data_IF_180782065301
#
_entry.id   IF_180782065301
#
_cell.length_a   1.000
_cell.length_b   1.000
_cell.length_c   1.000
_cell.angle_alpha   90.00
_cell.angle_beta   90.00
_cell.angle_gamma   90.00
#
_symmetry.space_group_name_H-M   'P 1'
#
loop_
_entity.id
_entity.type
_entity.pdbx_description
1 polymer ?
#
# COMPACT_ATOMS: atom_id res chain seq x y z
N UNK A 1 7.61 -48.78 55.49
CA UNK A 1 6.69 -48.47 55.29
C UNK A 1 4.98 -48.43 55.45
N UNK A 2 4.21 -47.95 56.00
CA UNK A 2 2.77 -48.64 55.85
C UNK A 2 1.88 -49.43 54.61
N UNK A 3 1.45 -49.92 54.20
CA UNK A 3 0.91 -50.41 52.85
C UNK A 3 0.23 -49.44 52.40
N UNK A 4 -0.49 -48.25 53.21
CA UNK A 4 -1.07 -46.73 52.93
C UNK A 4 -0.54 -46.20 52.58
N UNK A 5 0.70 -46.04 52.82
CA UNK A 5 1.62 -45.44 52.07
C UNK A 5 1.72 -45.32 50.89
N UNK A 6 2.32 -46.85 50.37
CA UNK A 6 2.76 -47.62 49.26
C UNK A 6 1.45 -47.37 48.17
N UNK A 7 0.16 -47.89 48.96
CA UNK A 7 -0.88 -47.66 47.75
C UNK A 7 -1.53 -46.52 47.48
N UNK A 8 -1.24 -45.21 48.22
CA UNK A 8 -1.54 -43.57 47.99
C UNK A 8 -0.25 -43.28 47.10
N UNK A 9 0.98 -43.94 47.39
CA UNK A 9 2.12 -43.47 45.94
C UNK A 9 1.89 -43.56 44.89
N UNK A 10 1.24 -45.13 44.56
CA UNK A 10 1.06 -45.82 43.62
C UNK A 10 -0.42 -44.61 42.87
N UNK A 11 -1.49 -44.58 43.26
CA UNK A 11 -2.36 -43.65 43.39
C UNK A 11 -2.33 -42.58 42.51
N UNK A 12 -1.46 -41.92 43.14
CA UNK A 12 -0.56 -40.65 42.99
C UNK A 12 0.18 -40.27 41.63
N UNK A 13 0.70 -42.05 41.55
CA UNK A 13 1.41 -42.04 40.12
C UNK A 13 0.58 -42.36 38.82
N UNK A 14 0.00 -42.90 39.24
CA UNK A 14 -1.25 -43.35 37.80
C UNK A 14 -1.73 -42.19 37.69
N UNK A 15 -2.35 -41.31 38.85
CA UNK A 15 -3.35 -39.88 37.80
C UNK A 15 -2.59 -38.73 37.74
N UNK A 16 -0.86 -39.15 37.97
CA UNK A 16 0.04 -37.95 37.19
C UNK A 16 -0.06 -38.71 35.36
N UNK A 17 0.65 -39.51 35.30
CA UNK A 17 0.66 -40.49 34.49
C UNK A 17 -0.57 -40.17 33.48
N UNK A 18 -1.54 -40.16 34.18
CA UNK A 18 -2.99 -40.19 33.30
C UNK A 18 -3.29 -38.59 32.81
N UNK A 19 -2.86 -37.22 33.69
CA UNK A 19 -2.85 -36.52 33.42
C UNK A 19 -1.23 -36.18 32.05
N UNK A 20 -0.54 -36.82 32.41
CA UNK A 20 0.95 -35.95 31.23
C UNK A 20 0.28 -36.85 29.96
N UNK A 21 -0.08 -37.89 30.12
CA UNK A 21 -1.18 -38.56 29.05
C UNK A 21 -2.17 -37.99 28.50
N UNK A 22 -2.62 -37.17 29.00
CA UNK A 22 -3.87 -36.58 28.67
C UNK A 22 -3.58 -35.09 28.15
N UNK A 23 -2.71 -34.31 29.13
CA UNK A 23 -1.87 -33.38 27.95
C UNK A 23 -1.13 -33.58 26.85
N UNK A 24 -0.25 -34.56 26.94
CA UNK A 24 0.47 -35.00 25.40
C UNK A 24 -0.76 -34.92 24.48
N UNK A 25 -1.81 -35.90 24.55
CA UNK A 25 -2.44 -36.41 23.57
C UNK A 25 -3.24 -35.25 23.24
N UNK A 26 -3.81 -34.27 23.89
CA UNK A 26 -4.29 -32.72 23.74
C UNK A 26 -3.58 -32.13 23.41
N UNK A 27 -2.34 -31.59 23.39
CA UNK A 27 -1.54 -30.80 22.90
C UNK A 27 -0.90 -31.45 21.12
N UNK A 28 -0.66 -32.67 21.27
CA UNK A 28 -0.74 -33.28 19.74
C UNK A 28 -1.78 -32.96 18.95
N UNK A 29 -3.25 -33.10 19.68
CA UNK A 29 -4.30 -32.66 19.00
C UNK A 29 -4.34 -31.43 18.50
N UNK A 30 -4.18 -30.19 18.85
CA UNK A 30 -4.38 -29.13 19.28
C UNK A 30 -3.44 -28.46 18.07
N UNK A 31 -1.85 -28.83 18.29
CA UNK A 31 -0.87 -28.74 17.26
C UNK A 31 -1.00 -27.63 16.11
N UNK A 32 -1.27 -26.65 15.63
CA UNK A 32 -1.65 -26.27 14.11
C UNK A 32 -1.03 -26.38 13.41
N UNK A 33 -1.32 -26.48 12.49
CA UNK A 33 -0.94 -27.09 10.93
C UNK A 33 0.43 -26.00 10.73
N UNK A 34 1.45 -26.68 10.29
CA UNK A 34 2.90 -25.75 10.07
C UNK A 34 3.08 -25.60 8.38
N UNK A 35 3.54 -24.80 7.97
CA UNK A 35 4.00 -24.55 7.05
C UNK A 35 5.01 -26.03 6.71
N UNK A 36 4.85 -26.83 5.25
CA UNK A 36 5.90 -27.58 4.50
C UNK A 36 7.22 -26.88 4.07
N UNK A 37 7.97 -27.36 4.44
CA UNK A 37 9.29 -27.20 3.76
C UNK A 37 9.23 -27.84 2.62
N UNK A 38 9.44 -26.23 1.70
CA UNK A 38 9.67 -26.12 0.19
C UNK A 38 11.10 -26.77 0.18
N UNK A 39 11.30 -28.26 -0.47
CA UNK A 39 12.35 -28.40 -1.29
C UNK A 39 13.03 -27.37 -2.39
N UNK A 40 14.01 -26.46 -1.93
CA UNK A 40 14.88 -25.80 -2.77
C UNK A 40 14.52 -26.70 -4.49
N UNK A 41 13.93 -26.15 -5.23
CA UNK A 41 13.99 -26.16 -6.79
C UNK A 41 15.67 -26.17 -7.03
N UNK A 42 16.15 -27.26 -7.33
CA UNK A 42 17.43 -27.76 -7.86
C UNK A 42 17.84 -26.88 -8.96
N UNK A 43 18.05 -25.22 -8.24
CA UNK A 43 18.87 -24.28 -9.43
C UNK A 43 19.76 -25.48 -10.59
N UNK A 44 19.50 -25.49 -11.52
CA UNK A 44 20.90 -25.98 -12.21
C UNK A 44 21.95 -24.82 -11.73
N UNK A 45 23.29 -25.67 -11.18
CA UNK A 45 24.78 -24.99 -11.16
C UNK A 45 25.09 -23.87 -11.42
N UNK A 46 25.21 -22.91 -11.63
CA UNK A 46 25.28 -21.63 -12.46
C UNK A 46 27.29 -22.06 -12.64
N UNK A 47 27.46 -22.69 -13.72
CA UNK A 47 28.97 -22.60 -14.18
C UNK A 47 30.06 -21.41 -13.13
N UNK A 48 30.94 -22.14 -12.91
CA UNK A 48 32.23 -21.48 -11.59
C UNK A 48 32.31 -20.60 -12.66
N UNK A 49 32.30 -18.72 -12.53
CA UNK A 49 32.56 -17.35 -12.28
C UNK A 49 34.07 -17.44 -12.00
N UNK A 50 34.80 -18.16 -12.78
CA UNK A 50 36.62 -17.60 -12.82
C UNK A 50 36.79 -16.20 -11.75
N UNK A 51 37.20 -16.32 -10.28
CA UNK A 51 38.01 -14.66 -10.34
C UNK A 51 39.07 -14.55 -10.68
N UNK A 52 39.15 -13.67 -11.66
CA UNK A 52 40.62 -13.48 -12.14
C UNK A 52 41.53 -12.89 -10.74
N UNK A 53 42.38 -14.03 -10.65
CA UNK A 53 43.67 -13.69 -9.74
C UNK A 53 44.58 -12.35 -9.82
N UNK A 54 44.85 -11.82 -8.62
CA UNK A 54 45.41 -10.67 -8.77
C UNK A 54 46.76 -11.66 -8.06
N UNK A 55 47.66 -11.35 -9.25
CA UNK A 55 49.15 -11.95 -9.07
C UNK A 55 49.48 -10.27 -8.06
N UNK A 56 50.10 -11.07 -6.97
CA UNK A 56 51.02 -9.80 -5.91
C UNK A 56 52.26 -10.06 -6.32
N UNK A 57 53.10 -10.26 -7.29
CA UNK A 57 54.80 -9.43 -7.17
C UNK A 57 55.13 -8.56 -7.06
N UNK A 58 56.26 -8.31 -5.79
CA UNK A 58 56.59 -7.08 -5.65
C UNK A 58 58.10 -7.65 -5.87
N UNK A 59 58.57 -6.62 -6.71
CA UNK A 59 59.98 -6.02 -6.85
C UNK A 59 60.09 -4.83 -7.13
N UNK A 60 60.77 -4.48 -6.05
CA UNK A 60 61.67 -2.80 -6.22
C UNK A 60 62.63 -2.42 -7.34
N UNK A 61 63.46 -1.50 -7.27
CA UNK A 61 63.21 -0.68 -8.62
C UNK A 61 64.72 -0.37 -8.88
N UNK A 62 64.82 0.06 -10.55
CA UNK A 62 66.36 0.17 -10.47
C UNK A 62 65.97 0.96 -11.58
N UNK A 63 67.21 2.61 -11.65
CA UNK A 63 67.28 3.75 -12.36
C UNK A 63 67.46 3.69 -13.14
N UNK A 64 67.40 5.12 -13.97
CA UNK A 64 68.33 5.35 -15.13
C UNK A 64 67.75 5.10 -16.56
N UNK A 65 67.61 6.67 -16.65
CA UNK A 65 68.40 7.01 -18.25
C UNK A 65 67.59 7.35 -19.31
N UNK A 66 67.39 8.39 -19.23
CA UNK A 66 67.49 9.55 -20.64
C UNK A 66 66.92 9.33 -21.95
N UNK A 67 66.45 10.25 -22.98
CA UNK A 67 66.31 10.54 -24.19
C UNK A 67 65.53 10.20 -25.72
N UNK A 68 65.58 11.21 -26.47
CA UNK A 68 65.29 11.44 -27.31
C UNK A 68 64.33 10.07 -28.59
N UNK A 69 63.46 10.61 -29.05
CA UNK A 69 63.64 11.18 -30.42
C UNK A 69 62.06 11.10 -31.02
N UNK A 70 61.54 12.17 -31.32
CA UNK A 70 61.08 12.05 -33.05
C UNK A 70 60.51 10.85 -33.95
N UNK A 71 59.33 10.79 -34.79
CA UNK A 71 59.02 11.32 -36.05
C UNK A 71 57.86 10.85 -36.34
N UNK A 72 57.00 11.48 -37.51
CA UNK A 72 56.19 11.36 -37.95
C UNK A 72 55.35 10.28 -38.57
N UNK A 73 54.33 10.08 -38.52
CA UNK A 73 52.79 9.57 -39.00
C UNK A 73 53.25 8.71 -40.17
N UNK A 74 52.15 8.60 -41.24
CA UNK A 74 50.95 8.90 -41.27
C UNK A 74 49.78 8.21 -41.31
N UNK A 75 48.45 8.72 -40.77
CA UNK A 75 47.61 8.24 -41.88
C UNK A 75 47.10 7.46 -42.30
N UNK A 76 46.29 6.52 -42.93
CA UNK A 76 45.05 6.54 -43.66
C UNK A 76 44.05 6.07 -42.88
N UNK A 77 42.84 6.68 -43.64
CA UNK A 77 41.64 6.22 -44.35
C UNK A 77 40.26 5.81 -42.98
N UNK A 78 39.32 6.60 -42.86
CA UNK A 78 38.04 6.62 -42.81
C UNK A 78 37.28 5.53 -43.60
N UNK A 79 36.78 4.50 -43.18
CA UNK A 79 35.77 3.79 -43.46
C UNK A 79 34.70 4.24 -42.41
N UNK A 80 33.96 4.76 -43.10
CA UNK A 80 32.30 4.80 -42.70
C UNK A 80 31.79 3.38 -43.06
N UNK A 81 30.79 2.98 -41.82
CA UNK A 81 30.38 2.06 -41.40
C UNK A 81 28.94 2.70 -40.95
N UNK A 82 27.90 2.66 -42.04
CA UNK A 82 26.44 3.14 -41.84
C UNK A 82 26.35 2.22 -40.60
N UNK A 83 25.65 3.14 -39.69
CA UNK A 83 24.69 2.72 -38.27
C UNK A 83 23.40 3.15 -38.72
N UNK A 84 22.91 2.65 -39.41
CA UNK A 84 21.26 2.40 -39.77
C UNK A 84 21.08 1.06 -38.81
N UNK A 85 19.80 0.85 -38.22
CA UNK A 85 18.72 0.15 -37.70
C UNK A 85 19.31 -0.16 -36.61
N UNK A 86 19.66 0.93 -35.18
CA UNK A 86 19.15 0.62 -34.27
C UNK A 86 17.51 1.14 -33.79
N UNK A 87 16.73 -0.27 -34.18
CA UNK A 87 15.37 0.14 -33.32
C UNK A 87 15.13 0.16 -32.43
N UNK A 88 15.28 1.56 -32.30
CA UNK A 88 14.52 2.29 -30.82
C UNK A 88 13.36 1.66 -30.79
N UNK A 89 13.23 0.56 -29.15
CA UNK A 89 11.65 0.28 -29.34
C UNK A 89 11.22 1.68 -28.62
N UNK A 90 9.91 2.10 -28.98
CA UNK A 90 9.29 3.19 -28.21
C UNK A 90 9.06 2.68 -26.60
N UNK A 91 9.93 3.37 -26.12
CA UNK A 91 9.56 3.36 -24.35
C UNK A 91 8.41 3.87 -24.15
N UNK A 92 7.69 3.09 -24.04
CA UNK A 92 6.12 3.59 -23.35
C UNK A 92 6.57 4.91 -22.63
N UNK A 93 5.58 5.91 -23.29
CA UNK A 93 5.29 7.02 -22.35
C UNK A 93 5.29 6.53 -20.43
N UNK A 94 5.93 6.78 -19.50
CA UNK A 94 5.62 6.98 -18.58
C UNK A 94 4.84 7.77 -18.11
N UNK A 95 3.74 7.13 -18.12
CA UNK A 95 2.18 7.66 -17.77
C UNK A 95 2.96 8.44 -16.30
N UNK A 96 2.90 10.20 -16.25
CA UNK A 96 3.25 10.44 -15.11
C UNK A 96 1.32 10.92 -14.78
N UNK A 97 1.72 9.91 -13.32
CA UNK A 97 0.68 9.66 -12.80
C UNK A 97 0.68 11.79 -12.52
N UNK A 98 -0.85 11.72 -12.84
CA UNK A 98 -0.66 13.30 -12.68
C UNK A 98 -1.33 13.77 -11.09
N UNK A 99 0.33 14.05 -10.77
CA UNK A 99 0.19 14.47 -9.40
C UNK A 99 -1.22 14.80 -9.29
N UNK A 100 -1.63 14.10 -8.13
CA UNK A 100 -3.17 14.54 -7.49
C UNK A 100 -3.15 16.36 -7.08
N UNK A 101 -3.94 17.04 -8.35
CA UNK A 101 -3.89 18.24 -7.97
C UNK A 101 -5.18 18.49 -7.36
N UNK A 102 -5.56 20.22 -6.44
CA UNK A 102 -6.73 19.52 -6.17
C UNK A 102 -7.84 20.20 -6.87
N UNK A 103 -8.93 19.16 -6.54
CA UNK A 103 -10.19 18.91 -7.66
C UNK A 103 -11.57 19.84 -6.76
N UNK A 104 -12.13 20.74 -7.86
CA UNK A 104 -13.08 21.11 -7.11
C UNK A 104 -14.39 20.68 -6.27
N UNK A 105 -14.48 19.33 -6.55
CA UNK A 105 -15.54 18.32 -6.68
C UNK A 105 -15.36 17.76 -5.40
N UNK A 106 -14.24 17.66 -4.43
CA UNK A 106 -13.73 17.19 -2.98
C UNK A 106 -12.89 18.11 -2.57
N UNK A 107 -12.57 19.24 -3.15
CA UNK A 107 -12.20 20.42 -2.42
C UNK A 107 -12.38 21.48 -2.88
N UNK A 108 -12.43 22.21 -1.09
CA UNK A 108 -12.60 23.99 -1.09
C UNK A 108 -11.30 24.27 -1.80
N UNK A 109 -11.70 25.29 -3.09
CA UNK A 109 -10.39 26.02 -3.61
C UNK A 109 -10.41 27.89 -3.09
N UNK A 110 -9.15 28.30 -2.67
CA UNK A 110 -9.19 29.49 -2.65
C UNK A 110 -8.07 29.87 -3.96
N UNK A 111 -8.38 31.09 -5.05
CA UNK A 111 -7.78 31.79 -5.80
C UNK A 111 -6.74 32.65 -4.95
N UNK A 112 -5.20 32.56 -5.18
CA UNK A 112 -4.41 33.52 -4.82
C UNK A 112 -3.59 34.44 -5.69
N UNK A 113 -4.16 35.17 -6.20
CA UNK A 113 -3.33 36.29 -7.24
C UNK A 113 -1.97 37.05 -6.87
N UNK A 114 -1.15 36.95 -7.18
CA UNK A 114 -0.09 37.89 -7.34
C UNK A 114 0.33 38.72 -7.99
N UNK A 115 0.57 40.13 -7.49
CA UNK A 115 1.10 41.38 -7.83
C UNK A 115 2.16 40.83 -9.49
N UNK A 116 3.12 39.88 -9.37
CA UNK A 116 3.78 39.61 -10.17
C UNK A 116 4.36 37.93 -9.75
N UNK A 117 4.64 37.50 -11.05
CA UNK A 117 5.06 36.13 -11.04
C UNK A 117 5.67 35.45 -9.97
N UNK A 118 5.75 34.61 -9.03
CA UNK A 118 6.74 34.24 -7.77
C UNK A 118 7.66 33.24 -8.34
N UNK A 119 9.08 33.27 -7.71
CA UNK A 119 9.79 32.18 -7.91
C UNK A 119 9.55 31.18 -7.15
N UNK A 120 9.82 29.41 -7.27
CA UNK A 120 9.12 28.44 -6.72
C UNK A 120 10.09 28.23 -5.54
N UNK A 121 10.96 28.90 -5.24
CA UNK A 121 11.55 28.78 -4.01
C UNK A 121 11.22 29.64 -2.98
N UNK A 122 10.94 30.88 -3.21
CA UNK A 122 10.38 31.92 -2.90
C UNK A 122 8.86 31.12 -2.33
N UNK A 123 7.86 30.44 -3.52
CA UNK A 123 6.96 30.09 -2.75
C UNK A 123 7.19 28.85 -1.58
N UNK A 124 7.92 27.94 -1.64
CA UNK A 124 8.52 26.93 -0.86
C UNK A 124 8.50 27.46 0.57
N UNK A 125 9.57 28.20 0.22
CA UNK A 125 9.78 29.10 1.89
C UNK A 125 8.38 29.52 2.57
N UNK A 126 7.15 29.79 1.73
CA UNK A 126 6.13 30.71 1.99
C UNK A 126 5.21 29.45 2.85
N UNK A 127 5.68 28.04 2.21
CA UNK A 127 4.51 27.17 2.19
C UNK A 127 4.11 26.95 4.04
N UNK A 128 2.76 26.57 4.74
CA UNK A 128 2.64 26.62 5.62
C UNK A 128 3.61 25.72 5.80
N UNK A 129 3.58 25.06 7.76
CA UNK A 129 4.65 23.50 7.63
C UNK A 129 3.44 22.48 8.20
N UNK A 130 2.26 23.06 8.29
CA UNK A 130 1.71 21.22 7.71
C UNK A 130 1.00 21.43 6.74
N UNK A 131 0.38 20.40 5.82
CA UNK A 131 -0.29 20.30 4.89
C UNK A 131 -1.50 19.66 5.57
N UNK A 132 -1.90 20.52 6.44
CA UNK A 132 -3.59 20.11 6.88
C UNK A 132 -4.30 21.02 7.84
N UNK A 133 -5.61 20.85 7.38
CA UNK A 133 -6.53 22.15 8.59
C UNK A 133 -7.36 21.07 9.50
N UNK A 134 -6.77 21.25 10.62
CA UNK A 134 -7.73 19.85 11.23
C UNK A 134 -7.24 18.30 11.00
N UNK A 135 -8.70 17.57 10.46
CA UNK A 135 -8.89 16.20 10.14
C UNK A 135 -8.40 16.09 8.71
N UNK A 136 -8.51 17.69 7.72
CA UNK A 136 -8.65 17.26 6.44
C UNK A 136 -7.23 17.66 5.51
N UNK A 137 -7.28 16.94 4.83
CA UNK A 137 -5.77 17.36 3.46
C UNK A 137 -5.80 18.84 3.26
N UNK A 138 -4.97 19.50 3.25
CA UNK A 138 -4.53 21.11 2.66
C UNK A 138 -3.23 20.93 1.96
N UNK A 139 -3.34 21.49 0.37
CA UNK A 139 -2.41 21.75 -0.54
C UNK A 139 -2.35 23.26 -1.10
N UNK A 140 -1.39 23.46 -1.67
CA UNK A 140 -1.18 24.89 -2.47
C UNK A 140 -0.56 24.37 -3.60
N UNK A 141 -0.90 25.42 -4.64
CA UNK A 141 -0.43 24.59 -5.95
C UNK A 141 0.08 26.16 -6.57
N UNK A 142 0.80 26.18 -7.36
CA UNK A 142 0.97 26.93 -8.65
C UNK A 142 0.95 26.85 -9.87
N UNK A 143 0.82 28.06 -10.92
CA UNK A 143 0.19 27.43 -12.16
C UNK A 143 1.57 27.80 -13.03
N UNK A 144 2.53 27.27 -13.17
CA UNK A 144 3.73 27.24 -13.84
C UNK A 144 3.56 27.35 -15.04
N UNK A 145 4.22 28.91 -15.10
CA UNK A 145 4.77 29.67 -16.43
C UNK A 145 4.55 29.36 -17.77
N UNK A 146 6.01 28.23 -17.20
CA UNK A 146 6.13 27.21 -18.83
C UNK A 146 5.35 26.42 -19.13
N UNK A 147 5.14 25.35 -18.02
CA UNK A 147 4.27 24.33 -18.51
C UNK A 147 2.80 24.96 -18.59
N UNK A 148 2.07 25.73 -18.02
CA UNK A 148 0.78 25.96 -17.99
C UNK A 148 -0.01 24.95 -17.36
N UNK A 149 0.38 24.43 -16.43
CA UNK A 149 -0.64 23.61 -15.39
C UNK A 149 0.05 23.69 -14.31
N UNK A 150 -1.26 23.26 -13.56
CA UNK A 150 -1.29 23.33 -11.88
C UNK A 150 -0.03 22.31 -11.43
N UNK A 151 0.79 22.72 -10.33
CA UNK A 151 2.13 21.72 -9.28
C UNK A 151 1.62 22.35 -8.27
N UNK A 152 2.54 21.35 -7.59
CA UNK A 152 2.82 21.78 -6.46
C UNK A 152 4.37 22.69 -6.61
N UNK A 153 4.68 23.84 -5.58
CA UNK A 153 5.91 24.75 -5.82
C UNK A 153 6.84 23.70 -5.96
N UNK A 154 7.80 23.80 -7.18
CA UNK A 154 9.11 23.21 -7.14
C UNK A 154 10.31 24.31 -7.15
N UNK A 155 11.73 24.02 -6.84
CA UNK A 155 12.97 25.10 -7.20
C UNK A 155 13.10 24.97 -8.45
N UNK A 156 13.44 26.72 -8.96
CA UNK A 156 14.12 26.89 -10.00
C UNK A 156 12.97 26.78 -11.34
N UNK A 157 11.42 26.86 -10.82
CA UNK A 157 10.23 27.05 -11.71
C UNK A 157 9.41 28.76 -11.26
N UNK A 158 8.85 28.86 -11.70
CA UNK A 158 7.97 30.25 -11.92
C UNK A 158 6.69 30.08 -11.93
N UNK A 159 5.39 30.92 -11.17
CA UNK A 159 4.30 30.84 -11.21
C UNK A 159 4.14 32.18 -11.41
N UNK A 160 2.45 32.02 -11.76
CA UNK A 160 1.85 33.34 -12.18
C UNK A 160 0.64 33.91 -11.81
N UNK A 161 -0.02 32.55 -10.47
CA UNK A 161 -1.26 32.11 -9.92
C UNK A 161 -0.90 31.21 -9.08
N UNK A 162 -1.85 31.01 -7.90
CA UNK A 162 -1.56 29.94 -6.90
C UNK A 162 -2.96 29.57 -6.46
N UNK A 163 -3.13 28.45 -6.24
CA UNK A 163 -4.52 28.00 -5.35
C UNK A 163 -4.27 27.16 -4.58
N UNK A 164 -4.77 27.47 -3.27
CA UNK A 164 -4.99 27.08 -1.39
C UNK A 164 -6.20 25.92 -1.30
N UNK A 165 -6.04 25.27 -1.40
CA UNK A 165 -7.06 23.95 -0.92
C UNK A 165 -7.34 23.12 -0.16
N UNK A 166 -8.22 22.71 0.31
CA UNK A 166 -8.60 22.05 1.56
C UNK A 166 -9.60 21.14 1.52
N UNK A 167 -9.74 19.35 1.56
CA UNK A 167 -10.13 19.01 1.19
C UNK A 167 -11.57 19.04 2.04
N UNK A 168 -13.37 18.58 1.36
CA UNK A 168 -14.43 19.09 2.24
C UNK A 168 -14.76 17.47 3.14
N UNK A 169 -14.43 16.79 2.39
CA UNK A 169 -14.82 15.78 3.28
C UNK A 169 -13.50 14.21 3.44
N UNK A 170 -13.84 13.32 4.41
CA UNK A 170 -12.86 12.18 4.30
C UNK A 170 -13.28 11.23 5.45
N UNK A 171 -13.01 10.29 5.52
CA UNK A 171 -13.50 8.89 6.57
C UNK A 171 -14.00 9.57 8.13
N UNK A 172 -13.05 10.62 8.51
CA UNK A 172 -13.07 11.33 9.03
C UNK A 172 -14.23 12.24 9.98
N UNK A 173 -15.51 12.23 8.75
CA UNK A 173 -16.47 12.84 8.47
C UNK A 173 -16.05 14.44 7.94
N UNK A 174 -17.01 15.20 7.34
CA UNK A 174 -17.35 16.60 6.84
C UNK A 174 -16.61 17.81 7.12
N UNK A 175 -15.67 18.57 6.57
CA UNK A 175 -15.29 19.56 6.79
C UNK A 175 -16.33 20.61 7.69
N UNK A 176 -15.30 21.40 8.75
CA UNK A 176 -16.04 21.97 10.00
C UNK A 176 -15.66 23.50 9.67
N UNK A 177 -16.56 24.05 10.28
CA UNK A 177 -16.41 25.77 10.04
C UNK A 177 -15.03 26.37 10.85
N UNK A 178 -14.61 25.32 12.06
CA UNK A 178 -13.31 25.77 12.38
C UNK A 178 -11.88 25.25 11.80
N UNK A 179 -11.88 23.79 11.07
CA UNK A 179 -11.73 23.55 9.90
C UNK A 179 -10.82 24.33 8.59
N UNK A 180 -12.35 25.29 7.82
CA UNK A 180 -12.34 26.15 7.15
C UNK A 180 -11.69 27.15 7.54
N UNK A 181 -11.73 27.64 9.25
CA UNK A 181 -11.14 29.03 9.69
C UNK A 181 -9.48 28.87 9.21
N UNK A 182 -9.19 27.44 10.01
CA UNK A 182 -7.82 27.07 9.88
C UNK A 182 -6.96 27.14 8.59
N UNK A 183 -8.18 26.67 7.39
CA UNK A 183 -7.72 26.91 6.21
C UNK A 183 -7.66 28.20 5.57
N UNK A 184 -7.89 29.63 5.94
CA UNK A 184 -8.18 30.60 5.67
C UNK A 184 -6.86 31.17 6.24
N UNK A 185 -7.01 31.06 7.23
CA UNK A 185 -5.77 31.24 8.37
C UNK A 185 -4.10 31.26 7.51
N UNK A 186 -4.39 29.76 6.96
CA UNK A 186 -2.85 29.64 6.13
C UNK A 186 -3.02 29.52 4.75
N UNK A 187 -4.12 30.04 4.13
CA UNK A 187 -3.80 30.29 2.82
C UNK A 187 -3.70 31.73 2.58
N UNK A 188 -3.84 33.15 3.61
CA UNK A 188 -3.51 33.74 4.12
C UNK A 188 -2.06 34.14 4.21
N UNK A 189 -2.22 33.38 5.37
CA UNK A 189 -0.54 33.50 5.80
C UNK A 189 0.22 33.70 4.83
N UNK A 190 0.42 32.28 3.71
CA UNK A 190 0.63 32.08 2.40
C UNK A 190 1.12 33.46 1.33
N UNK A 191 -0.22 34.05 1.36
CA UNK A 191 -0.84 34.94 0.28
C UNK A 191 -0.14 35.93 0.55
N UNK A 192 -0.02 36.70 1.90
CA UNK A 192 0.91 37.83 2.39
C UNK A 192 2.22 37.40 2.03
N UNK A 193 2.86 36.28 1.96
CA UNK A 193 4.32 36.07 2.45
C UNK A 193 4.90 36.45 0.93
N UNK A 194 3.84 35.93 0.05
CA UNK A 194 4.09 36.32 -1.44
C UNK A 194 3.37 37.73 -2.15
N UNK A 195 3.31 38.33 -1.53
CA UNK A 195 2.04 39.36 -1.87
C UNK A 195 1.02 39.05 -3.13
N UNK A 196 0.31 38.10 -2.33
CA UNK A 196 -1.03 37.81 -3.54
C UNK A 196 -2.22 38.29 -2.66
N UNK A 197 -3.11 38.56 -3.27
CA UNK A 197 -4.76 38.91 -2.98
C UNK A 197 -4.96 37.68 -2.90
N UNK A 198 -5.61 36.81 -1.80
CA UNK A 198 -6.74 35.75 -2.03
C UNK A 198 -8.20 36.20 -2.35
N UNK A 199 -8.80 35.14 -2.98
CA UNK A 199 -10.38 35.17 -3.22
C UNK A 199 -11.07 33.56 -2.11
N UNK A 200 -11.65 33.91 -1.20
CA UNK A 200 -12.21 32.94 -0.61
C UNK A 200 -13.36 32.79 -0.89
N UNK A 201 -13.88 31.45 -0.65
CA UNK A 201 -15.56 31.17 -1.17
C UNK A 201 -16.48 31.47 0.30
N UNK A 202 -17.70 31.40 0.45
CA UNK A 202 -18.34 31.83 1.18
C UNK A 202 -18.56 30.33 2.09
N UNK A 203 -17.72 30.26 3.63
CA UNK A 203 -17.62 29.34 4.43
C UNK A 203 -18.96 28.62 4.65
N UNK A 204 -20.06 28.97 4.63
CA UNK A 204 -21.54 28.85 5.07
C UNK A 204 -21.59 28.03 3.76
N UNK A 205 -21.85 28.01 2.59
CA UNK A 205 -21.68 27.34 1.34
C UNK A 205 -20.95 25.81 1.11
N UNK A 206 -19.82 26.57 1.95
CA UNK A 206 -18.87 25.55 1.93
C UNK A 206 -19.15 24.37 2.47
N UNK A 207 -19.23 24.70 3.56
CA UNK A 207 -19.59 23.77 4.89
C UNK A 207 -20.98 22.96 4.64
N UNK A 208 -21.63 23.66 4.11
CA UNK A 208 -22.89 22.75 3.59
C UNK A 208 -22.71 21.43 2.30
N UNK A 209 -21.78 22.13 1.28
CA UNK A 209 -21.23 21.37 0.35
C UNK A 209 -20.70 20.34 1.08
N UNK A 210 -19.47 20.31 2.31
CA UNK A 210 -19.18 19.40 3.03
C UNK A 210 -20.13 18.28 3.33
N UNK A 211 -20.75 18.60 4.10
CA UNK A 211 -22.11 17.87 4.92
C UNK A 211 -22.57 16.84 3.42
N UNK A 212 -23.01 17.43 2.41
CA UNK A 212 -23.91 17.01 1.24
C UNK A 212 -22.62 16.02 0.38
N UNK A 213 -21.08 16.16 0.46
CA UNK A 213 -20.24 15.09 0.44
C UNK A 213 -20.06 13.68 1.15
N UNK A 214 -20.08 14.20 2.51
CA UNK A 214 -19.84 13.46 3.46
C UNK A 214 -21.02 12.67 3.40
N UNK A 215 -22.17 13.31 3.78
CA UNK A 215 -23.38 11.80 3.15
C UNK A 215 -22.69 11.17 2.40
N UNK A 216 -23.15 11.38 1.11
CA UNK A 216 -22.70 10.70 -0.41
C UNK A 216 -21.35 9.33 0.72
N UNK A 217 -20.61 10.05 0.38
CA UNK A 217 -19.00 9.07 1.25
C UNK A 217 -19.80 8.12 2.29
N UNK A 218 -20.36 8.58 3.17
CA UNK A 218 -21.20 7.65 4.14
C UNK A 218 -22.20 6.18 3.56
N UNK A 219 -22.55 7.08 2.96
CA UNK A 219 -23.95 6.26 2.09
C UNK A 219 -23.41 5.23 1.20
N UNK A 220 -22.11 5.68 0.82
CA UNK A 220 -21.22 4.61 -0.41
C UNK A 220 -19.84 4.25 -0.06
N UNK A 221 -19.68 3.78 1.26
CA UNK A 221 -18.82 3.61 2.07
C UNK A 221 -18.60 2.12 2.22
N UNK A 222 -18.21 1.14 1.56
CA UNK A 222 -18.34 0.08 1.19
C UNK A 222 -17.16 -0.60 1.66
N UNK A 223 -16.60 -1.38 2.73
CA UNK A 223 -15.74 -2.02 3.58
C UNK A 223 -16.29 -3.72 3.65
N UNK A 224 -15.95 -4.17 2.74
CA UNK A 224 -16.26 -5.97 2.99
C UNK A 224 -15.51 -6.63 3.70
N UNK A 225 -15.27 -7.30 4.82
CA UNK A 225 -15.40 -8.05 5.42
C UNK A 225 -15.33 -9.32 6.20
N UNK A 226 -14.35 -11.02 5.62
CA UNK A 226 -15.20 -11.75 5.86
C UNK A 226 -14.40 -12.63 6.56
N UNK A 227 -14.45 -13.77 7.84
CA UNK A 227 -13.78 -14.61 8.45
C UNK A 227 -13.78 -15.91 7.74
N UNK A 228 -12.31 -16.25 7.98
CA UNK A 228 -12.29 -17.43 7.28
C UNK A 228 -11.63 -18.58 8.82
N UNK A 229 -12.74 -19.77 8.54
CA UNK A 229 -12.35 -20.08 10.53
C UNK A 229 -11.83 -21.65 10.29
N UNK A 230 -10.72 -21.80 11.04
CA UNK A 230 -10.15 -23.07 10.68
C UNK A 230 -11.27 -24.16 11.39
N UNK A 231 -11.73 -25.14 10.62
CA UNK A 231 -12.71 -26.52 11.06
C UNK A 231 -12.18 -27.36 11.95
N UNK A 232 -10.86 -27.56 11.74
CA UNK A 232 -10.27 -28.70 13.07
C UNK A 232 -8.73 -28.36 13.86
N UNK A 233 -7.92 -27.86 13.05
CA UNK A 233 -7.21 -27.61 13.34
C UNK A 233 -6.08 -26.02 13.51
N UNK A 234 -5.94 -25.52 14.41
CA UNK A 234 -5.41 -24.10 14.04
C UNK A 234 -4.16 -24.35 13.41
N UNK A 235 -3.89 -22.86 12.57
CA UNK A 235 -2.74 -22.50 11.87
C UNK A 235 -1.64 -21.94 12.18
N UNK A 236 -0.48 -22.14 11.85
CA UNK A 236 0.09 -21.25 12.09
C UNK A 236 0.74 -20.07 11.13
N UNK A 237 1.40 -19.34 11.39
CA UNK A 237 1.59 -17.80 10.48
C UNK A 237 2.07 -18.46 9.58
N UNK A 238 3.12 -18.67 9.43
CA UNK A 238 4.11 -19.98 8.61
C UNK A 238 3.13 -20.20 7.32
N UNK A 239 2.03 -21.39 7.91
CA UNK A 239 0.96 -21.69 7.05
C UNK A 239 -0.39 -21.09 6.70
N UNK A 240 -0.25 -20.19 7.31
CA UNK A 240 -1.23 -18.91 6.78
C UNK A 240 -0.45 -18.46 5.19
N UNK A 241 0.65 -17.90 6.02
CA UNK A 241 1.51 -17.01 4.44
C UNK A 241 1.96 -18.00 3.36
N UNK A 242 2.24 -19.28 3.60
CA UNK A 242 2.26 -20.60 2.22
C UNK A 242 0.69 -20.26 1.65
N UNK A 243 0.11 -20.68 2.21
CA UNK A 243 -1.30 -20.09 1.31
C UNK A 243 -1.44 -19.84 0.31
N UNK A 244 -1.54 -18.62 1.41
CA UNK A 244 -1.90 -16.88 0.69
C UNK A 244 -0.84 -17.03 -0.33
N UNK A 245 0.20 -17.16 -0.08
CA UNK A 245 1.18 -16.80 -1.33
C UNK A 245 1.08 -17.33 -2.83
N UNK A 246 0.46 -18.82 -2.62
CA UNK A 246 0.14 -20.07 -3.74
C UNK A 246 -1.07 -18.81 -4.76
N UNK A 247 -2.14 -18.57 -3.90
CA UNK A 247 -3.08 -17.39 -4.19
C UNK A 247 -2.54 -16.07 -4.58
N UNK A 248 -1.20 -15.73 -4.82
CA UNK A 248 -0.78 -14.72 -4.69
C UNK A 248 -0.71 -13.31 -4.14
N UNK A 249 -1.29 -13.65 -2.59
CA UNK A 249 -0.44 -12.36 -1.69
C UNK A 249 0.86 -12.72 -1.35
N UNK A 250 1.24 -11.49 -1.20
CA UNK A 250 2.76 -10.78 -0.08
C UNK A 250 2.22 -10.44 1.04
N UNK A 251 3.30 -10.30 1.56
CA UNK A 251 3.38 -9.56 2.95
C UNK A 251 3.61 -8.29 3.00
N UNK A 252 2.75 -7.37 3.87
CA UNK A 252 2.38 -6.62 4.11
C UNK A 252 3.25 -5.87 4.99
N UNK A 253 3.22 -4.94 4.75
CA UNK A 253 4.33 -3.29 6.00
C UNK A 253 3.86 -3.88 7.66
N UNK A 254 3.18 -4.61 7.52
CA UNK A 254 2.15 -4.73 9.24
C UNK A 254 2.70 -6.16 9.21
N UNK A 255 3.19 -6.31 10.56
CA UNK A 255 2.82 -7.73 11.40
C UNK A 255 1.28 -8.29 10.96
N UNK A 256 0.86 -9.63 10.53
CA UNK A 256 0.22 -10.61 10.62
C UNK A 256 -0.73 -9.95 9.20
N UNK A 257 -0.14 -9.03 8.48
CA UNK A 257 -0.91 -8.50 7.05
C UNK A 257 -0.11 -8.79 6.25
N UNK A 258 -1.24 -9.83 5.62
CA UNK A 258 -0.51 -9.64 3.87
C UNK A 258 -1.45 -9.18 2.90
N UNK A 259 -1.43 -8.78 1.65
CA UNK A 259 -1.78 -8.39 0.44
C UNK A 259 -1.94 -8.42 -0.79
N UNK A 260 -2.86 -8.46 -1.62
CA UNK A 260 -3.25 -8.93 -2.89
C UNK A 260 -2.62 -7.99 -3.79
N UNK A 261 -1.89 -7.83 -4.64
CA UNK A 261 -1.49 -6.35 -4.89
C UNK A 261 -2.31 -6.44 -6.01
N UNK A 262 -2.52 -4.84 -6.98
CA UNK A 262 -3.09 -4.65 -7.59
C UNK A 262 -2.28 -5.22 -8.98
N UNK A 263 -3.28 -4.71 -10.32
CA UNK A 263 -2.34 -5.42 -11.79
C UNK A 263 -1.42 -4.06 -12.02
N UNK A 264 -1.39 -2.46 -11.39
CA UNK A 264 -0.40 -1.51 -11.86
C UNK A 264 0.08 -1.42 -10.85
N UNK A 265 0.85 -1.53 -10.46
CA UNK A 265 2.46 -0.64 -9.22
C UNK A 265 1.72 0.44 -9.10
N UNK A 266 1.93 0.74 -7.71
CA UNK A 266 1.72 2.27 -7.34
C UNK A 266 -0.25 2.37 -6.79
N UNK A 267 -1.00 1.40 -7.08
CA UNK A 267 -2.01 0.96 -6.71
C UNK A 267 -2.40 0.36 -5.30
N UNK A 268 -3.33 0.82 -4.54
CA UNK A 268 -4.05 0.19 -3.17
C UNK A 268 -3.89 -1.34 -3.61
N UNK A 269 -3.49 -2.34 -2.44
CA UNK A 269 -3.87 -3.60 -2.91
C UNK A 269 -5.46 -4.02 -3.36
N UNK A 270 -5.83 -5.24 -3.92
CA UNK A 270 -6.91 -5.36 -4.11
C UNK A 270 -7.54 -5.96 -3.05
N UNK A 271 -7.07 -7.06 -2.42
CA UNK A 271 -7.45 -7.38 -0.86
C UNK A 271 -6.36 -7.35 0.17
N UNK A 272 -7.13 -7.57 0.91
CA UNK A 272 -5.84 -7.44 2.49
C UNK A 272 -6.73 -9.31 3.29
N UNK A 273 -5.34 -9.24 3.59
CA UNK A 273 -5.69 -10.95 4.45
C UNK A 273 -5.14 -10.90 5.87
N UNK A 274 -5.62 -10.35 6.75
CA UNK A 274 -5.27 -10.16 8.54
C UNK A 274 -5.77 -11.64 8.91
N UNK A 275 -4.40 -11.63 10.28
CA UNK A 275 -4.44 -12.61 11.12
C UNK A 275 -3.87 -11.71 12.39
N UNK A 276 -4.30 -12.32 13.79
CA UNK A 276 -3.63 -12.03 14.92
C UNK A 276 -2.27 -11.55 15.15
N UNK A 277 -2.02 -10.07 15.06
CA UNK A 277 -0.63 -9.27 15.12
C UNK A 277 0.24 -10.08 16.13
N UNK A 278 -0.43 -10.53 17.60
CA UNK A 278 0.80 -11.02 18.87
C UNK A 278 0.98 -12.73 18.50
N UNK A 279 0.40 -13.47 17.21
CA UNK A 279 0.75 -14.43 16.87
C UNK A 279 1.92 -14.00 15.68
N UNK A 280 1.95 -13.04 15.11
CA UNK A 280 2.94 -12.96 14.25
C UNK A 280 4.32 -12.61 14.64
N UNK A 281 4.08 -11.99 15.85
CA UNK A 281 5.25 -11.56 16.29
C UNK A 281 5.65 -12.21 17.31
N UNK A 282 5.17 -13.35 17.43
CA UNK A 282 5.50 -14.49 18.59
C UNK A 282 6.90 -15.07 18.20
N UNK A 283 7.78 -15.60 19.68
CA UNK A 283 8.82 -15.89 19.66
C UNK A 283 9.45 -17.19 19.13
N UNK A 284 8.35 -18.15 18.78
CA UNK A 284 8.06 -18.68 17.81
C UNK A 284 6.78 -18.94 17.28
N UNK A 285 6.76 -18.39 16.00
CA UNK A 285 5.47 -18.38 15.07
C UNK A 285 4.43 -19.85 14.47
N UNK A 286 5.87 -20.66 14.75
CA UNK A 286 5.12 -21.79 14.65
C UNK A 286 4.44 -22.81 15.35
N UNK A 287 4.60 -21.92 16.57
CA UNK A 287 3.79 -22.58 17.83
C UNK A 287 2.43 -21.90 18.17
N UNK A 288 2.38 -20.58 17.53
CA UNK A 288 1.24 -19.96 17.29
C UNK A 288 -0.34 -20.74 16.79
N UNK A 289 -0.95 -20.28 17.65
CA UNK A 289 -2.25 -21.14 16.87
C UNK A 289 -2.88 -19.84 16.54
N UNK A 290 -3.21 -19.99 15.03
CA UNK A 290 -4.60 -19.25 14.49
C UNK A 290 -5.65 -19.88 14.24
N UNK A 291 -6.61 -19.51 14.56
CA UNK A 291 -8.19 -19.73 14.40
C UNK A 291 -8.97 -19.10 13.19
N UNK A 292 -8.54 -18.03 13.06
CA UNK A 292 -9.72 -17.59 11.77
C UNK A 292 -8.48 -16.19 11.18
N UNK A 293 -9.04 -16.08 10.59
CA UNK A 293 -7.92 -15.04 9.27
C UNK A 293 -8.90 -14.31 8.87
N UNK A 294 -8.42 -12.73 8.55
CA UNK A 294 -10.05 -12.07 8.13
C UNK A 294 -9.36 -11.20 6.45
N UNK A 295 -10.32 -11.62 5.71
CA UNK A 295 -10.31 -11.32 4.18
C UNK A 295 -10.80 -9.87 3.75
N UNK A 296 -10.14 -9.17 3.79
CA UNK A 296 -11.21 -7.99 3.57
C UNK A 296 -10.98 -7.42 2.44
N UNK A 297 -11.67 -6.35 1.18
CA UNK A 297 -11.77 -5.78 0.53
C UNK A 297 -12.62 -4.30 1.02
N UNK A 298 -11.66 -2.87 0.85
CA UNK A 298 -11.98 -1.75 0.49
C UNK A 298 -12.89 -1.51 -0.63
N UNK A 299 -13.96 -1.57 -1.14
CA UNK A 299 -14.58 -1.33 -2.55
C UNK A 299 -13.88 -0.33 -3.00
N UNK A 300 -14.17 1.44 -2.22
CA UNK A 300 -14.40 2.47 -2.87
C UNK A 300 -12.46 2.64 -3.47
N UNK A 301 -11.55 1.99 -2.65
CA UNK A 301 -10.08 2.26 -3.18
C UNK A 301 -9.96 1.22 -4.15
N UNK A 302 -10.85 0.72 -4.68
CA UNK A 302 -10.00 -0.53 -5.91
C UNK A 302 -11.08 -0.64 -6.86
N UNK A 303 -10.44 -0.33 -8.40
CA UNK A 303 -10.94 0.44 -9.68
C UNK A 303 -11.95 -0.93 -9.87
N UNK A 304 -13.08 -0.86 -10.29
CA UNK A 304 -14.08 -2.08 -10.92
C UNK A 304 -13.32 -3.60 -11.76
N UNK A 305 -12.16 -2.43 -13.18
CA UNK A 305 -11.59 -3.44 -13.56
C UNK A 305 -10.85 -4.58 -12.85
N UNK A 306 -10.40 -4.60 -11.67
CA UNK A 306 -9.72 -5.28 -11.01
C UNK A 306 -10.83 -6.75 -10.34
N UNK A 307 -12.14 -6.34 -10.91
CA UNK A 307 -13.00 -7.54 -10.58
C UNK A 307 -12.78 -7.39 -8.86
N UNK A 308 -12.89 -7.05 -8.21
CA UNK A 308 -12.16 -7.32 -6.88
C UNK A 308 -13.03 -8.08 -5.80
N UNK A 309 -14.74 -8.04 -6.09
CA UNK A 309 -15.33 -9.10 -5.52
C UNK A 309 -15.17 -10.38 -5.80
N UNK A 310 -15.40 -10.40 -7.59
CA UNK A 310 -15.17 -11.95 -7.72
C UNK A 310 -13.86 -12.73 -7.93
N UNK A 311 -12.74 -11.83 -7.44
CA UNK A 311 -11.40 -12.24 -6.64
C UNK A 311 -11.56 -12.57 -5.63
N UNK A 312 -12.82 -11.98 -4.51
CA UNK A 312 -12.17 -12.42 -3.37
C UNK A 312 -13.15 -13.34 -3.01
N UNK A 313 -14.08 -13.86 -3.61
CA UNK A 313 -14.92 -14.84 -3.95
C UNK A 313 -14.01 -16.21 -3.94
N UNK A 314 -12.98 -16.02 -5.23
CA UNK A 314 -12.23 -17.15 -5.92
C UNK A 314 -10.85 -17.70 -4.75
N UNK A 315 -10.36 -16.36 -4.04
CA UNK A 315 -9.42 -16.42 -3.03
C UNK A 315 -10.14 -17.15 -1.46
N UNK A 316 -11.11 -16.87 -1.36
CA UNK A 316 -11.77 -17.32 -0.20
C UNK A 316 -12.18 -18.25 -0.26
N UNK A 317 -12.64 -19.12 -1.59
CA UNK A 317 -12.89 -20.86 -1.67
C UNK A 317 -11.84 -21.29 -2.09
N UNK A 318 -10.38 -20.65 -2.74
CA UNK A 318 -8.94 -21.70 -2.61
C UNK A 318 -8.42 -21.85 -1.32
N UNK A 319 -8.31 -21.04 -0.54
CA UNK A 319 -8.22 -20.75 0.98
C UNK A 319 -8.50 -21.99 1.52
N UNK A 320 -10.19 -21.65 1.56
CA UNK A 320 -11.21 -22.27 2.54
C UNK A 320 -10.46 -24.00 2.00
N UNK A 321 -10.82 -24.58 0.95
CA UNK A 321 -10.32 -25.64 0.65
C UNK A 321 -9.02 -26.47 0.50
N UNK A 322 -7.58 -25.41 0.55
CA UNK A 322 -6.20 -25.62 0.84
C UNK A 322 -6.01 -25.52 2.69
N UNK A 323 -6.73 -24.89 3.25
CA UNK A 323 -6.21 -24.64 4.98
C UNK A 323 -7.44 -25.39 5.45
N UNK A 324 -8.55 -26.51 4.96
CA UNK A 324 -9.33 -26.40 5.33
C UNK A 324 -10.03 -25.84 6.38
N UNK A 325 -10.95 -24.64 6.15
CA UNK A 325 -10.88 -23.66 6.62
C UNK A 325 -12.66 -23.41 5.89
N UNK A 326 -13.64 -22.74 6.67
CA UNK A 326 -15.14 -22.43 6.81
C UNK A 326 -14.83 -20.59 6.49
N UNK A 327 -15.67 -19.88 5.36
CA UNK A 327 -16.02 -18.62 4.78
C UNK A 327 -17.09 -18.30 5.94
N UNK A 328 -16.61 -17.63 6.78
CA UNK A 328 -18.07 -16.87 8.01
C UNK A 328 -17.99 -15.35 7.19
N UNK A 329 -19.33 -14.73 7.81
CA UNK A 329 -19.33 -13.86 8.26
C UNK A 329 -18.68 -13.10 9.42
N UNK A 330 -18.33 -11.97 9.84
CA UNK A 330 -18.35 -11.37 10.83
C UNK A 330 -18.52 -11.22 12.19
N UNK A 331 -19.62 -12.46 12.29
CA UNK A 331 -19.77 -13.16 13.76
C UNK A 331 -19.64 -14.10 13.65
N UNK A 332 -18.93 -14.80 12.79
CA UNK A 332 -18.56 -16.47 12.27
C UNK A 332 -19.50 -17.35 12.02
N UNK A 333 -20.57 -16.69 11.63
CA UNK A 333 -21.54 -17.50 10.92
C UNK A 333 -21.46 -18.18 9.77
N UNK A 334 -21.06 -19.44 9.67
CA UNK A 334 -21.01 -19.88 8.36
C UNK A 334 -21.60 -18.87 7.00
N UNK A 335 -20.94 -18.84 5.72
CA UNK A 335 -21.82 -18.15 4.61
C UNK A 335 -21.83 -19.06 3.37
N UNK A 336 -23.26 -19.93 3.28
CA UNK A 336 -23.05 -20.81 1.84
C UNK A 336 -22.67 -19.57 0.64
N UNK A 337 -22.15 -20.26 -0.30
CA UNK A 337 -22.05 -19.40 -1.45
C UNK A 337 -22.68 -18.54 -2.43
N UNK A 338 -24.01 -19.07 -2.35
CA UNK A 338 -25.43 -18.19 -2.37
C UNK A 338 -25.40 -17.21 -1.87
N UNK A 339 -25.11 -17.23 -0.52
CA UNK A 339 -25.23 -15.13 -0.17
C UNK A 339 -24.55 -14.51 -0.72
N UNK A 340 -23.33 -14.86 -1.25
CA UNK A 340 -22.04 -13.77 -2.18
C UNK A 340 -22.82 -13.31 -3.56
N UNK A 341 -23.96 -13.72 -3.67
CA UNK A 341 -24.79 -13.49 -5.21
C UNK A 341 -25.23 -12.03 -5.06
N UNK A 342 -26.34 -11.71 -3.98
CA UNK A 342 -26.72 -10.28 -3.52
C UNK A 342 -25.81 -9.64 -3.66
N UNK A 343 -24.79 -9.75 -2.67
CA UNK A 343 -23.87 -8.94 -2.17
C UNK A 343 -22.97 -8.33 -3.42
N UNK A 344 -23.02 -9.10 -4.51
CA UNK A 344 -22.20 -8.82 -5.70
C UNK A 344 -23.32 -7.84 -6.74
N UNK A 345 -24.89 -7.97 -6.58
CA UNK A 345 -25.47 -6.94 -7.31
C UNK A 345 -25.61 -5.93 -6.81
N UNK A 346 -25.17 -5.94 -5.30
CA UNK A 346 -25.24 -4.24 -4.49
C UNK A 346 -24.42 -4.05 -4.83
N UNK A 347 -23.10 -3.98 -4.90
CA UNK A 347 -21.53 -3.68 -5.54
C UNK A 347 -21.87 -3.00 -7.35
N UNK A 348 -22.09 -3.82 -7.97
CA UNK A 348 -22.51 -3.36 -9.07
C UNK A 348 -23.33 -1.85 -9.01
N UNK A 349 -24.43 -1.97 -8.18
CA UNK A 349 -25.07 -0.66 -8.45
C UNK A 349 -24.08 0.53 -7.74
N UNK A 350 -23.29 -0.15 -6.62
CA UNK A 350 -22.12 0.88 -6.21
C UNK A 350 -21.27 1.84 -6.60
N UNK A 351 -20.78 0.96 -7.40
CA UNK A 351 -19.98 1.21 -8.87
C UNK A 351 -20.87 2.25 -9.36
N UNK A 352 -21.84 2.05 -10.17
CA UNK A 352 -22.78 3.27 -10.90
C UNK A 352 -23.04 4.29 -10.05
N UNK A 353 -23.22 4.13 -9.08
CA UNK A 353 -23.60 5.76 -8.21
C UNK A 353 -22.64 6.33 -7.92
N UNK A 354 -21.13 5.62 -7.57
CA UNK A 354 -19.81 6.43 -7.46
C UNK A 354 -19.59 7.09 -9.25
N UNK A 355 -19.65 5.85 -10.08
CA UNK A 355 -18.96 7.06 -11.30
C UNK A 355 -20.22 7.81 -12.27
N UNK A 356 -21.62 7.64 -11.25
CA UNK A 356 -22.52 8.80 -11.81
C UNK A 356 -21.99 10.10 -11.26
N UNK A 357 -21.12 10.65 -10.23
CA UNK A 357 -20.59 11.24 -9.45
C UNK A 357 -19.23 11.64 -9.66
N UNK A 358 -18.61 10.80 -10.87
CA UNK A 358 -17.15 11.04 -11.03
C UNK A 358 -16.06 10.54 -9.75
N UNK A 359 -16.85 10.13 -9.05
CA UNK A 359 -16.21 9.82 -8.04
C UNK A 359 -15.67 7.86 -8.35
N UNK A 360 -15.68 7.14 -9.54
CA UNK A 360 -15.41 5.97 -9.58
C UNK A 360 -14.21 5.31 -8.56
N UNK A 361 -14.92 4.06 -8.03
CA UNK A 361 -13.89 3.42 -7.07
C UNK A 361 -12.42 3.26 -7.77
N UNK A 362 -11.12 3.52 -6.71
CA UNK A 362 -10.01 3.35 -7.02
C UNK A 362 -9.34 4.35 -7.98
N UNK A 363 -10.53 5.65 -8.49
CA UNK A 363 -9.99 6.74 -9.07
C UNK A 363 -9.31 7.44 -7.71
N UNK A 364 -8.29 8.27 -8.31
CA UNK A 364 -7.50 9.32 -7.33
C UNK A 364 -8.45 10.21 -6.01
N UNK A 365 -9.67 10.65 -6.86
CA UNK A 365 -10.81 11.35 -6.14
C UNK A 365 -11.36 10.45 -5.33
N UNK A 366 -12.13 9.16 -5.75
CA UNK A 366 -12.33 8.09 -4.48
C UNK A 366 -11.29 8.11 -3.28
N UNK A 367 -9.87 7.58 -4.01
CA UNK A 367 -8.86 7.29 -2.81
C UNK A 367 -8.92 8.44 -1.89
N UNK A 368 -8.77 9.60 -2.03
CA UNK A 368 -8.59 10.58 -1.19
C UNK A 368 -10.00 10.57 -0.25
N UNK A 369 -11.05 10.69 -1.10
CA UNK A 369 -12.57 11.05 -0.32
C UNK A 369 -12.83 9.77 0.76
N UNK A 370 -12.56 8.77 0.57
CA UNK A 370 -12.60 7.34 1.08
C UNK A 370 -10.93 6.75 1.63
N UNK A 371 -10.08 7.89 2.71
CA UNK A 371 -8.79 8.13 3.47
C UNK A 371 -9.01 7.85 4.37
#
# INVERSE_FOLDING_TARGET
>A
MSTLQLSLAIIGGLVLALIVAYNTWTSRRNAPKRAVPQEPERTAEPALRQEPAFDTDVAEPVDGGAFHGLDRGPEPASHTVDADDAMELPVPPLLHERRLGLDPLIDIIATLQPEQSVSGDAALAALPPTRRAGSKPFAIEGFNEVTQQWETPAPGQRYQSFQAGVQLANRTGALNEIEFSEFVVKAQAFADSINAAPDFPDMLQEVARARELDQFASDHDAQLSFMLRARHAAWSPGYVQQNAARVGFVVGAMPGRLVLPASAPGLPPVLTLGYDTQAALAEDPDQSAIRDITLSLDVAQVHRSEQPFARLREVAAALCEAMDGVLCDQNGTPLPAMAMDPIAADLELLYDQLDGRELSAGSVLARRLFS
#
